data_IF_174235932276
#
_entry.id   IF_174235932276
#
_cell.length_a   1.000
_cell.length_b   1.000
_cell.length_c   1.000
_cell.angle_alpha   90.00
_cell.angle_beta   90.00
_cell.angle_gamma   90.00
#
_symmetry.space_group_name_H-M   'P 1'
#
loop_
_entity.id
_entity.type
_entity.pdbx_description
1 polymer ?
#
# COMPACT_ATOMS: atom_id res chain seq x y z
N UNK A 1 -30.60 -4.23 -17.33
CA UNK A 1 -28.99 -3.96 -17.64
C UNK A 1 -28.20 -3.84 -16.35
N UNK A 2 -27.29 -4.30 -16.86
CA UNK A 2 -26.05 -4.48 -15.43
C UNK A 2 -24.78 -3.30 -15.51
N UNK A 3 -25.16 -2.64 -14.92
CA UNK A 3 -24.11 -1.68 -14.73
C UNK A 3 -22.68 -1.87 -15.33
N UNK A 4 -22.63 -1.93 -16.63
CA UNK A 4 -21.19 -1.71 -16.91
C UNK A 4 -20.24 -1.20 -16.65
N UNK A 5 -20.34 -0.42 -15.38
CA UNK A 5 -19.86 0.52 -15.32
C UNK A 5 -18.07 -0.21 -15.08
N UNK A 6 -17.06 -0.10 -15.43
CA UNK A 6 -15.52 -0.23 -15.18
C UNK A 6 -15.30 0.14 -13.34
N UNK A 7 -14.69 -0.41 -12.58
CA UNK A 7 -14.72 0.01 -11.25
C UNK A 7 -12.72 -0.68 -10.89
N UNK A 8 -12.76 0.13 -10.37
CA UNK A 8 -10.85 0.16 -10.15
C UNK A 8 -10.30 -1.22 -8.94
N UNK A 9 -9.84 -2.16 -9.37
CA UNK A 9 -9.65 -2.86 -8.14
C UNK A 9 -8.15 -2.90 -8.31
N UNK A 10 -7.73 -3.39 -7.01
CA UNK A 10 -6.26 -3.32 -6.69
C UNK A 10 -6.00 -4.65 -5.83
N UNK A 11 -4.23 -5.17 -6.32
CA UNK A 11 -3.61 -5.98 -5.78
C UNK A 11 -2.94 -5.32 -5.18
N UNK A 12 -2.71 -6.02 -3.39
CA UNK A 12 -2.45 -5.00 -2.11
C UNK A 12 -1.20 -6.07 -1.65
N UNK A 13 -0.48 -5.56 -0.54
CA UNK A 13 0.72 -6.22 0.27
C UNK A 13 0.32 -5.98 1.67
N UNK A 14 -0.21 -6.55 2.45
CA UNK A 14 -0.42 -6.58 3.90
C UNK A 14 0.33 -6.95 5.01
N UNK A 15 0.87 -6.24 5.82
CA UNK A 15 1.71 -6.72 6.67
C UNK A 15 1.48 -7.20 8.43
N UNK A 16 2.42 -7.54 9.07
CA UNK A 16 1.91 -8.52 10.32
C UNK A 16 1.53 -7.59 11.06
N UNK A 17 0.88 -7.82 12.26
CA UNK A 17 -0.23 -7.12 13.59
C UNK A 17 0.66 -5.96 14.12
N UNK A 18 2.13 -5.96 14.04
CA UNK A 18 2.67 -5.03 14.81
C UNK A 18 3.03 -3.60 14.14
N UNK A 19 3.18 -4.18 13.01
CA UNK A 19 3.40 -2.87 11.87
C UNK A 19 2.50 -2.20 11.15
N UNK A 20 1.46 -3.27 11.55
CA UNK A 20 -0.14 -2.64 11.16
C UNK A 20 -0.70 -1.71 12.07
N UNK A 21 -0.21 -2.20 13.58
CA UNK A 21 -0.96 -1.27 14.48
C UNK A 21 0.48 0.22 14.67
N UNK A 22 1.46 0.14 14.51
CA UNK A 22 2.97 1.05 14.04
C UNK A 22 2.07 2.03 13.39
N UNK A 23 1.78 1.59 12.14
CA UNK A 23 1.27 2.44 11.06
C UNK A 23 0.24 3.10 11.88
N UNK A 24 -0.96 2.24 11.51
CA UNK A 24 -2.26 3.43 12.39
C UNK A 24 -2.34 4.02 13.36
N UNK A 25 -1.40 3.81 14.25
CA UNK A 25 -0.67 4.61 15.17
C UNK A 25 -0.55 6.28 14.67
N UNK A 26 0.14 5.93 13.40
CA UNK A 26 0.00 7.54 12.53
C UNK A 26 -0.32 8.12 12.09
N UNK A 27 -1.26 6.86 11.26
CA UNK A 27 -2.13 7.90 10.39
C UNK A 27 -3.27 8.29 11.35
N UNK A 28 -3.78 7.70 12.93
CA UNK A 28 -4.29 8.01 13.71
C UNK A 28 -3.77 9.89 14.11
N UNK A 29 -2.42 10.06 14.58
CA UNK A 29 -1.94 11.27 14.90
C UNK A 29 -1.75 12.04 13.70
N UNK A 30 -1.44 11.65 12.69
CA UNK A 30 -1.83 12.80 11.11
C UNK A 30 -2.90 13.07 11.17
N UNK A 31 -4.10 11.98 11.47
CA UNK A 31 -5.50 12.93 10.77
C UNK A 31 -5.86 13.60 12.18
N UNK A 32 -5.70 13.52 13.52
CA UNK A 32 -5.82 15.00 14.21
C UNK A 32 -5.26 16.08 14.48
N UNK A 33 -3.83 16.00 13.61
CA UNK A 33 -2.97 17.15 13.76
C UNK A 33 -3.76 18.10 12.03
N UNK A 34 -4.01 17.59 11.24
CA UNK A 34 -4.67 17.39 9.83
C UNK A 34 -5.92 17.93 9.93
N UNK A 35 -6.75 17.25 10.55
CA UNK A 35 -8.18 17.52 10.49
C UNK A 35 -8.36 16.08 8.76
N UNK A 36 -7.53 15.50 8.59
CA UNK A 36 -8.08 14.40 7.49
C UNK A 36 -8.44 13.11 7.98
N UNK A 37 -9.45 12.31 7.79
CA UNK A 37 -9.78 11.34 8.45
C UNK A 37 -10.23 10.21 7.55
N UNK A 38 -9.42 10.51 5.74
CA UNK A 38 -10.32 9.78 5.26
C UNK A 38 -9.71 7.63 4.97
N UNK A 39 -8.91 8.05 5.46
CA UNK A 39 -8.30 6.56 5.19
C UNK A 39 -8.64 5.73 6.89
N UNK A 40 -9.30 6.29 7.89
CA UNK A 40 -9.86 6.00 8.94
C UNK A 40 -11.34 5.91 8.77
N UNK A 41 -12.39 6.43 8.36
CA UNK A 41 -13.45 6.65 7.62
C UNK A 41 -13.40 5.71 6.77
N UNK A 42 -12.82 5.45 5.81
CA UNK A 42 -13.11 4.26 4.62
C UNK A 42 -12.59 2.97 5.05
N UNK A 43 -11.83 2.59 6.45
CA UNK A 43 -11.18 1.78 7.07
C UNK A 43 -10.25 1.25 5.63
N UNK A 44 -9.42 2.32 5.33
CA UNK A 44 -8.35 1.68 4.45
C UNK A 44 -7.35 1.24 5.36
N UNK A 45 -6.71 -0.56 5.12
CA UNK A 45 -6.08 -0.70 6.58
C UNK A 45 -4.52 -0.18 5.26
N UNK A 46 -3.45 -0.43 6.27
CA UNK A 46 -2.02 -0.11 5.59
C UNK A 46 -1.72 -0.89 4.87
N UNK A 47 -1.20 -0.33 3.92
CA UNK A 47 -0.84 -1.79 2.48
C UNK A 47 0.07 -0.74 1.56
N UNK A 48 0.54 -1.84 0.49
CA UNK A 48 1.45 -1.24 -0.78
C UNK A 48 0.43 -1.90 -1.51
N UNK A 49 0.05 -0.90 -2.70
CA UNK A 49 -0.43 -1.35 -3.86
C UNK A 49 0.69 -1.78 -4.97
N UNK A 50 0.05 -2.95 -5.37
CA UNK A 50 1.54 -3.62 -5.93
C UNK A 50 0.81 -2.73 -7.41
N UNK A 51 -0.14 -3.06 -8.19
CA UNK A 51 -0.90 -3.40 -9.34
C UNK A 51 -2.64 -2.48 -9.12
N UNK A 52 -2.98 -1.54 -9.97
CA UNK A 52 -4.73 -1.13 -10.07
C UNK A 52 -5.36 -1.83 -11.53
N UNK A 53 -6.52 -2.47 -12.03
CA UNK A 53 -6.98 -2.54 -12.98
C UNK A 53 -8.29 -2.15 -12.86
N UNK A 54 -8.89 -1.87 -14.36
CA UNK A 54 -10.15 -1.33 -14.49
C UNK A 54 -11.02 -2.82 -14.67
N UNK A 55 -11.94 -3.34 -13.92
CA UNK A 55 -12.73 -4.44 -14.56
C UNK A 55 -14.55 -4.09 -14.16
N UNK A 56 -15.49 -4.93 -15.08
CA UNK A 56 -16.57 -5.03 -14.69
C UNK A 56 -16.65 -5.89 -13.51
N UNK A 57 -17.95 -5.96 -13.23
CA UNK A 57 -18.25 -6.62 -11.96
C UNK A 57 -18.58 -8.22 -12.66
N UNK A 58 -19.02 -8.36 -13.82
CA UNK A 58 -19.10 -9.76 -14.70
C UNK A 58 -17.59 -10.59 -14.70
N UNK A 59 -16.53 -9.67 -14.90
CA UNK A 59 -15.60 -10.26 -14.78
C UNK A 59 -14.52 -10.45 -13.40
N UNK A 60 -15.23 -9.88 -12.69
CA UNK A 60 -14.66 -10.46 -11.32
C UNK A 60 -14.03 -11.73 -10.71
N UNK A 61 -14.80 -12.56 -11.03
CA UNK A 61 -14.50 -14.42 -11.30
C UNK A 61 -13.33 -14.55 -12.10
N UNK A 62 -13.02 -14.04 -13.18
CA UNK A 62 -11.56 -13.60 -13.64
C UNK A 62 -10.39 -13.21 -13.19
N UNK A 63 -10.98 -12.07 -12.89
CA UNK A 63 -9.87 -11.27 -12.05
C UNK A 63 -9.39 -11.83 -10.76
N UNK A 64 -10.23 -12.63 -10.22
CA UNK A 64 -9.63 -13.43 -8.94
C UNK A 64 -8.99 -14.79 -9.23
N UNK A 65 -9.14 -15.48 -10.29
CA UNK A 65 -8.32 -16.47 -11.03
C UNK A 65 -6.80 -16.10 -11.24
N UNK A 66 -6.75 -14.59 -11.68
CA UNK A 66 -5.46 -14.30 -12.48
C UNK A 66 -5.02 -14.12 -11.37
N UNK A 67 -5.39 -13.59 -9.92
CA UNK A 67 -5.04 -12.86 -8.68
C UNK A 67 -4.48 -14.14 -8.10
N UNK A 68 -4.91 -15.47 -8.25
CA UNK A 68 -4.49 -16.98 -7.28
C UNK A 68 -3.66 -17.09 -8.65
N UNK A 69 -3.24 -17.07 -9.79
CA UNK A 69 -2.27 -17.20 -10.56
C UNK A 69 -1.06 -16.59 -10.26
N UNK A 70 -1.10 -15.37 -9.95
CA UNK A 70 -0.10 -14.43 -9.68
C UNK A 70 0.32 -15.12 -8.25
N UNK A 71 -0.30 -15.01 -7.10
CA UNK A 71 0.04 -15.43 -5.83
C UNK A 71 0.78 -16.49 -6.49
N UNK A 72 0.75 -17.90 -6.61
CA UNK A 72 1.39 -18.77 -6.90
C UNK A 72 2.93 -18.72 -7.43
N UNK A 73 2.67 -17.48 -8.66
CA UNK A 73 3.95 -17.13 -9.43
C UNK A 73 4.90 -16.49 -8.55
N UNK A 74 3.60 -15.46 -7.70
CA UNK A 74 5.11 -14.88 -6.45
C UNK A 74 6.08 -15.09 -5.93
N UNK A 75 5.75 -16.37 -5.40
CA UNK A 75 6.61 -17.12 -4.88
C UNK A 75 8.32 -17.92 -5.69
N UNK A 76 8.00 -17.52 -6.59
CA UNK A 76 9.02 -17.59 -7.92
C UNK A 76 10.28 -16.09 -7.54
N UNK A 77 9.85 -15.34 -6.95
CA UNK A 77 10.36 -14.01 -7.02
C UNK A 77 10.79 -13.63 -5.56
N UNK A 78 10.44 -14.36 -4.50
CA UNK A 78 10.59 -13.66 -2.77
C UNK A 78 11.33 -14.67 -2.31
N UNK A 79 12.63 -14.26 -1.86
CA UNK A 79 13.53 -15.04 -1.31
C UNK A 79 12.68 -15.92 0.04
N UNK A 80 11.96 -16.51 0.00
CA UNK A 80 11.64 -16.74 1.14
C UNK A 80 12.41 -17.52 2.24
N UNK A 81 12.65 -16.59 2.96
CA UNK A 81 13.45 -17.39 3.42
C UNK A 81 12.88 -18.57 4.99
N UNK A 82 13.16 -20.01 4.37
CA UNK A 82 12.77 -21.25 5.13
C UNK A 82 12.57 -21.18 6.37
N UNK A 83 11.49 -21.33 7.09
CA UNK A 83 11.14 -20.89 8.60
C UNK A 83 10.42 -19.54 8.55
N UNK A 84 10.58 -18.84 7.66
CA UNK A 84 9.76 -17.35 8.09
C UNK A 84 8.18 -17.48 7.67
N UNK A 85 7.15 -17.11 9.07
CA UNK A 85 5.92 -16.41 8.93
C UNK A 85 5.38 -15.53 7.80
N UNK A 86 6.46 -14.99 7.10
CA UNK A 86 6.09 -13.92 5.95
C UNK A 86 6.96 -14.44 4.66
N UNK A 87 6.27 -13.66 3.97
CA UNK A 87 6.32 -13.94 2.73
C UNK A 87 8.18 -13.35 2.15
N UNK A 88 7.87 -11.80 2.55
CA UNK A 88 9.49 -11.17 2.95
C UNK A 88 9.33 -10.26 3.43
N UNK A 89 10.20 -9.57 3.88
CA UNK A 89 10.67 -8.51 4.55
C UNK A 89 10.71 -7.47 3.54
N UNK A 90 9.84 -6.26 3.90
CA UNK A 90 10.15 -4.74 3.59
C UNK A 90 10.69 -4.11 4.54
N UNK A 91 11.61 -3.23 3.92
CA UNK A 91 12.27 -2.22 4.49
C UNK A 91 11.75 -0.78 3.93
N UNK A 92 11.53 0.12 5.27
CA UNK A 92 11.26 1.31 4.83
C UNK A 92 12.52 2.41 4.69
N UNK A 93 12.47 3.72 3.94
CA UNK A 93 13.14 4.24 3.81
C UNK A 93 13.09 5.62 4.63
N UNK A 94 12.04 6.36 4.53
CA UNK A 94 11.86 7.27 4.05
C UNK A 94 9.99 7.93 4.16
N UNK A 95 9.61 8.91 5.66
CA UNK A 95 8.03 9.64 4.62
C UNK A 95 8.64 10.23 3.14
N UNK A 96 7.54 10.59 2.57
CA UNK A 96 7.85 11.10 1.32
C UNK A 96 6.52 11.48 0.82
N UNK A 97 6.32 12.02 -0.10
CA UNK A 97 5.13 13.16 -0.24
C UNK A 97 4.44 13.20 -1.90
N UNK A 98 3.04 13.32 -2.50
CA UNK A 98 2.83 13.34 -3.70
C UNK A 98 1.87 14.32 -3.67
N UNK A 99 2.29 15.54 -4.39
CA UNK A 99 1.92 16.89 -4.96
C UNK A 99 0.79 17.30 -3.90
N UNK A 100 1.71 17.63 -2.51
CA UNK A 100 0.84 18.27 -1.09
C UNK A 100 -0.16 18.05 -1.31
N UNK A 101 -0.50 16.61 -1.47
CA UNK A 101 -1.75 15.96 -0.91
C UNK A 101 -1.54 14.77 -0.87
N UNK A 102 -0.66 13.95 -0.71
CA UNK A 102 -0.39 12.48 -0.20
C UNK A 102 0.81 12.38 0.91
N UNK A 103 0.56 11.77 1.78
CA UNK A 103 2.30 11.73 2.87
C UNK A 103 2.05 10.14 3.14
N UNK A 104 3.14 9.63 2.63
CA UNK A 104 3.36 8.20 3.13
C UNK A 104 4.59 7.75 3.27
N UNK A 105 4.15 6.47 4.10
CA UNK A 105 5.43 5.85 4.31
C UNK A 105 6.36 5.21 3.14
N UNK A 106 7.76 5.23 2.44
CA UNK A 106 8.55 4.76 1.44
C UNK A 106 9.15 3.40 1.82
N UNK A 107 8.70 2.26 1.00
CA UNK A 107 9.72 0.95 0.99
C UNK A 107 10.42 1.33 0.17
N UNK A 108 11.64 0.72 0.56
CA UNK A 108 12.44 0.41 -0.22
C UNK A 108 12.54 -0.28 -1.31
N UNK A 109 12.64 0.27 -2.68
CA UNK A 109 12.49 -0.29 -3.67
C UNK A 109 13.53 -1.62 -4.37
N UNK A 110 13.48 -2.66 -4.04
CA UNK A 110 14.38 -3.98 -3.83
C UNK A 110 14.05 -4.59 -5.00
N UNK A 111 14.55 -5.48 -5.67
CA UNK A 111 14.44 -6.03 -7.18
C UNK A 111 13.13 -7.25 -6.67
N UNK A 112 12.80 -7.81 -5.27
CA UNK A 112 11.84 -8.67 -5.03
C UNK A 112 10.55 -8.04 -5.53
N UNK A 113 10.13 -6.63 -4.61
CA UNK A 113 9.27 -5.74 -5.17
C UNK A 113 9.07 -5.23 -6.50
N UNK A 114 10.33 -4.86 -7.32
CA UNK A 114 10.21 -4.80 -8.50
C UNK A 114 9.59 -6.01 -9.72
N UNK A 115 9.87 -7.26 -9.38
CA UNK A 115 10.11 -8.49 -9.19
C UNK A 115 8.36 -8.71 -9.33
N UNK A 116 8.05 -8.36 -8.23
CA UNK A 116 6.45 -8.69 -8.15
C UNK A 116 5.62 -7.87 -8.63
N UNK A 117 6.20 -6.41 -9.08
CA UNK A 117 4.99 -5.60 -9.44
C UNK A 117 5.17 -6.19 -11.17
N UNK A 118 6.12 -6.38 -12.10
CA UNK A 118 6.18 -6.88 -13.15
C UNK A 118 5.83 -8.14 -13.18
N UNK A 119 5.73 -8.90 -12.65
CA UNK A 119 5.23 -9.93 -12.55
C UNK A 119 3.79 -10.18 -12.46
N UNK A 120 3.21 -9.30 -11.48
CA UNK A 120 1.31 -9.06 -12.13
C UNK A 120 1.01 -8.29 -12.81
N UNK A 121 2.00 -7.31 -13.55
CA UNK A 121 1.23 -6.55 -14.69
C UNK A 121 1.19 -7.32 -15.92
N UNK A 122 2.22 -8.27 -15.94
CA UNK A 122 2.25 -9.06 -17.20
C UNK A 122 1.33 -10.73 -17.01
N UNK A 123 1.09 -11.02 -16.18
CA UNK A 123 -0.71 -11.89 -15.98
C UNK A 123 -1.71 -10.53 -16.50
N UNK A 124 -1.69 -9.59 -16.05
CA UNK A 124 -2.95 -8.64 -15.61
C UNK A 124 -3.37 -8.25 -16.74
N UNK A 125 -2.39 -7.31 -17.77
CA UNK A 125 -2.84 -6.68 -18.64
C UNK A 125 -3.20 -7.02 -19.66
N UNK A 126 -2.75 -8.52 -20.20
CA UNK A 126 -3.28 -8.93 -21.26
C UNK A 126 -4.70 -9.43 -21.21
N UNK A 127 -5.39 -8.79 -20.10
CA UNK A 127 -6.96 -9.11 -19.81
C UNK A 127 -7.85 -7.80 -19.51
N UNK A 128 -6.34 -6.88 -18.50
CA UNK A 128 -7.74 -5.40 -17.85
C UNK A 128 -6.47 -4.27 -18.36
N UNK A 129 -6.91 -3.94 -18.52
CA UNK A 129 -6.63 -2.02 -18.54
C UNK A 129 -5.92 -1.83 -17.32
N UNK A 130 -4.86 -1.20 -17.41
CA UNK A 130 -4.09 -0.63 -16.02
C UNK A 130 -5.24 0.52 -15.50
N UNK A 131 -5.79 0.75 -14.29
CA UNK A 131 -6.13 1.97 -13.52
C UNK A 131 -5.37 2.79 -13.23
N UNK A 132 -5.89 4.07 -12.19
CA UNK A 132 -5.54 4.86 -11.76
C UNK A 132 -4.62 5.86 -12.61
N UNK A 133 -4.75 6.25 -13.74
CA UNK A 133 -3.94 6.58 -14.48
C UNK A 133 -2.70 6.17 -14.61
N UNK A 134 -2.64 5.18 -15.06
CA UNK A 134 -1.21 4.07 -14.87
C UNK A 134 -0.07 4.24 -13.92
N UNK A 135 -0.84 4.82 -13.20
CA UNK A 135 0.56 5.13 -11.88
C UNK A 135 0.97 3.89 -11.37
N UNK A 136 0.50 2.90 -11.23
CA UNK A 136 0.81 1.57 -10.92
C UNK A 136 2.23 0.83 -11.62
N UNK A 137 1.67 0.74 -13.12
CA UNK A 137 2.73 0.42 -13.85
C UNK A 137 4.67 0.32 -13.52
N UNK A 138 5.13 -1.18 -14.06
CA UNK A 138 6.59 -0.73 -13.82
C UNK A 138 7.19 0.26 -13.74
N UNK A 139 6.84 0.75 -15.17
CA UNK A 139 7.69 2.02 -15.21
C UNK A 139 7.69 3.33 -14.35
N UNK A 140 6.51 3.36 -14.17
CA UNK A 140 6.18 4.53 -13.21
C UNK A 140 5.64 4.50 -11.55
N UNK A 141 5.93 3.04 -10.94
CA UNK A 141 5.60 2.37 -10.17
C UNK A 141 6.90 3.20 -9.01
N UNK A 142 5.83 3.85 -7.95
CA UNK A 142 6.17 4.42 -6.78
C UNK A 142 5.76 3.45 -5.67
N UNK A 143 6.62 2.53 -5.16
CA UNK A 143 5.57 2.31 -3.39
C UNK A 143 5.53 2.68 -2.68
N UNK A 144 4.61 2.31 -1.76
CA UNK A 144 4.18 3.73 -0.53
C UNK A 144 3.03 2.76 -0.05
N UNK A 145 3.03 3.36 1.48
CA UNK A 145 1.94 3.06 2.61
C UNK A 145 1.28 4.53 2.78
N UNK A 146 0.26 5.02 2.36
CA UNK A 146 -0.51 6.15 2.77
C UNK A 146 -0.48 5.88 3.90
N UNK A 147 -0.42 6.99 4.40
CA UNK A 147 -0.40 7.95 6.24
C UNK A 147 -1.52 8.84 5.97
N UNK A 148 -1.35 9.72 5.40
CA UNK A 148 -2.65 11.01 4.36
C UNK A 148 -2.77 10.83 3.32
N UNK A 149 -3.94 10.75 3.36
CA UNK A 149 -4.68 11.33 1.23
C UNK A 149 -5.38 12.51 1.48
N UNK A 150 -5.57 13.24 0.34
CA UNK A 150 -6.46 13.79 -0.20
C UNK A 150 -6.62 15.14 0.75
N UNK A 151 -5.30 15.49 1.07
CA UNK A 151 -4.92 16.78 2.10
C UNK A 151 -5.07 18.30 1.04
N UNK A 152 -5.60 18.76 1.88
CA UNK A 152 -5.78 20.59 1.20
C UNK A 152 -4.24 20.74 1.25
N UNK A 153 -3.80 22.10 0.67
CA UNK A 153 -2.76 22.83 1.45
C UNK A 153 -2.41 22.78 2.74
N UNK A 154 -3.24 23.29 3.29
CA UNK A 154 -2.92 24.18 4.80
C UNK A 154 -3.24 22.55 5.49
N UNK A 155 -3.93 21.63 5.64
CA UNK A 155 -3.89 20.05 5.85
C UNK A 155 -2.46 19.41 5.51
N UNK A 156 -1.90 19.54 4.26
CA UNK A 156 -0.79 19.26 4.40
C UNK A 156 0.62 19.82 4.98
N UNK A 157 0.55 21.33 5.28
CA UNK A 157 1.78 22.07 5.99
C UNK A 157 1.46 21.69 7.58
N UNK A 158 0.24 21.48 8.15
CA UNK A 158 0.21 20.91 9.23
C UNK A 158 0.76 19.79 9.23
N UNK A 159 0.24 18.35 8.44
CA UNK A 159 0.99 17.06 8.62
C UNK A 159 2.67 17.28 8.46
N UNK A 160 3.24 18.01 7.83
CA UNK A 160 4.31 17.97 7.22
C UNK A 160 5.60 19.21 8.53
N UNK A 161 4.83 20.31 9.46
CA UNK A 161 4.90 20.62 10.71
C UNK A 161 5.05 19.39 11.69
N UNK A 162 4.14 18.87 11.98
CA UNK A 162 4.06 17.67 13.05
C UNK A 162 4.76 16.71 12.27
N UNK A 163 5.09 16.10 11.51
CA UNK A 163 6.89 15.04 10.99
C UNK A 163 8.05 15.78 11.26
N UNK A 164 7.54 17.03 11.40
CA UNK A 164 9.80 18.16 11.14
C UNK A 164 9.29 17.73 12.91
N UNK A 165 8.19 18.26 13.84
CA UNK A 165 8.78 18.28 15.07
C UNK A 165 8.82 17.40 15.85
N UNK A 166 8.59 15.72 15.20
CA UNK A 166 8.69 14.41 15.30
C UNK A 166 10.19 14.11 14.99
N UNK A 167 11.16 15.09 14.49
CA UNK A 167 12.36 14.64 14.33
C UNK A 167 12.53 13.99 12.42
N UNK A 168 11.18 13.91 11.88
CA UNK A 168 11.00 12.34 10.75
C UNK A 168 11.95 13.38 9.43
N UNK A 169 11.80 14.23 9.29
CA UNK A 169 12.54 15.32 8.16
C UNK A 169 13.43 15.30 7.89
N UNK A 170 14.65 14.25 8.23
CA UNK A 170 16.00 14.17 7.52
C UNK A 170 16.11 12.80 6.62
N UNK A 171 15.16 12.24 5.92
CA UNK A 171 15.63 11.03 5.28
C UNK A 171 15.93 9.70 6.05
N UNK A 172 15.73 9.54 7.03
CA UNK A 172 15.74 8.32 7.56
C UNK A 172 14.75 8.51 8.64
N UNK A 173 14.01 6.94 8.55
CA UNK A 173 13.18 6.80 9.64
C UNK A 173 13.38 6.88 10.89
N UNK A 174 13.16 7.80 12.02
CA UNK A 174 13.59 7.22 13.59
C UNK A 174 12.95 6.66 13.78
N UNK A 175 14.02 5.28 14.87
CA UNK A 175 13.79 4.54 15.65
C UNK A 175 12.50 4.60 16.97
N UNK A 176 12.49 5.61 16.94
CA UNK A 176 11.93 6.77 18.28
C UNK A 176 11.55 8.21 17.80
N UNK A 177 10.02 8.67 17.64
CA UNK A 177 9.87 10.26 17.45
C UNK A 177 9.92 10.37 18.63
N UNK A 178 10.69 11.96 18.49
CA UNK A 178 10.98 12.55 19.84
C UNK A 178 9.15 13.13 20.35
N UNK A 179 8.85 12.70 21.75
CA UNK A 179 7.91 12.92 21.94
C UNK A 179 6.99 11.71 22.58
N UNK A 180 7.89 10.61 22.05
CA UNK A 180 7.05 9.10 23.02
C UNK A 180 6.02 8.32 22.61
N UNK A 181 5.30 9.11 21.73
CA UNK A 181 3.89 7.89 21.28
C UNK A 181 4.08 7.80 19.59
N UNK A 182 4.96 7.81 18.80
CA UNK A 182 4.76 6.94 17.68
C UNK A 182 5.77 6.52 17.72
N UNK A 183 6.49 4.95 16.92
CA UNK A 183 7.22 4.46 16.65
C UNK A 183 6.90 3.99 15.20
N UNK A 184 7.58 4.45 14.17
CA UNK A 184 7.64 4.39 13.10
C UNK A 184 8.28 2.67 12.76
N UNK A 185 7.69 1.97 11.69
CA UNK A 185 8.70 0.67 11.64
C UNK A 185 10.16 0.95 10.40
N UNK A 186 10.73 0.31 10.85
CA UNK A 186 12.18 0.25 9.63
C UNK A 186 11.82 -0.79 8.83
N UNK A 187 11.39 -1.87 9.47
CA UNK A 187 11.08 -3.08 8.60
C UNK A 187 9.21 -3.66 8.51
N UNK A 188 9.22 -4.63 8.09
CA UNK A 188 7.63 -5.38 8.07
C UNK A 188 7.77 -6.39 7.64
N UNK A 189 7.16 -7.82 7.96
CA UNK A 189 6.86 -8.44 7.55
C UNK A 189 5.95 -8.53 6.71
N UNK A 190 5.85 -9.04 5.27
CA UNK A 190 4.22 -8.89 4.19
C UNK A 190 3.70 -10.45 4.49
N UNK A 191 2.60 -10.51 5.78
CA UNK A 191 2.42 -11.33 5.69
C UNK A 191 1.13 -12.15 4.90
N UNK A 192 0.60 -11.08 3.48
CA UNK A 192 -0.65 -11.84 3.33
C UNK A 192 -0.52 -10.60 1.86
N UNK A 193 -1.36 -11.36 0.56
CA UNK A 193 -1.74 -10.37 -0.29
C UNK A 193 -3.43 -9.92 -0.36
N UNK A 194 -3.63 -9.18 -0.85
CA UNK A 194 -5.41 -8.99 -1.27
C UNK A 194 -5.72 -8.14 -2.56
N UNK A 195 -6.80 -8.66 -2.93
CA UNK A 195 -7.50 -7.77 -4.01
C UNK A 195 -8.87 -7.31 -3.58
N UNK A 196 -8.90 -6.24 -3.62
CA UNK A 196 -10.05 -5.06 -3.01
C UNK A 196 -10.60 -4.32 -4.54
N UNK A 197 -11.46 -3.53 -4.12
CA UNK A 197 -12.32 -2.69 -4.64
C UNK A 197 -11.67 -1.40 -3.98
N UNK A 198 -11.33 -0.82 -5.43
CA UNK A 198 -10.65 0.80 -4.82
C UNK A 198 -11.61 1.83 -4.26
N UNK A 199 -12.55 2.23 -4.80
CA UNK A 199 -13.85 3.11 -3.88
C UNK A 199 -15.13 2.52 -4.53
N UNK A 200 -15.81 2.36 -2.89
CA UNK A 200 -15.02 2.19 -1.76
C UNK A 200 -14.15 1.69 -1.54
N UNK A 201 -13.06 1.46 -0.61
CA UNK A 201 -12.74 0.19 -0.30
C UNK A 201 -13.33 -0.75 0.28
N UNK A 202 -13.38 -2.15 -0.71
CA UNK A 202 -13.70 -3.43 0.13
C UNK A 202 -12.72 -4.45 -0.25
N UNK A 203 -12.47 -5.05 0.59
CA UNK A 203 -11.55 -5.93 0.43
C UNK A 203 -12.37 -7.40 -0.03
N UNK A 204 -12.14 -8.05 -1.24
CA UNK A 204 -12.75 -8.86 -2.18
C UNK A 204 -12.01 -10.65 -1.41
N UNK A 205 -11.03 -10.32 -1.47
CA UNK A 205 -10.22 -11.30 -1.06
C UNK A 205 -8.75 -11.14 -0.29
N UNK A 206 -8.49 -12.36 0.37
CA UNK A 206 -6.96 -12.04 1.30
C UNK A 206 -6.29 -13.47 1.54
N UNK A 207 -5.31 -13.66 0.43
CA UNK A 207 -4.25 -14.53 0.22
C UNK A 207 -3.49 -14.56 1.85
N UNK A 208 -3.58 -15.36 2.92
CA UNK A 208 -2.01 -15.37 3.72
C UNK A 208 -1.14 -16.49 3.09
N UNK A 209 -0.03 -15.65 3.81
CA UNK A 209 1.57 -17.16 3.93
C UNK A 209 1.13 -18.01 5.11
N UNK A 210 1.27 -18.99 4.89
CA UNK A 210 1.21 -20.29 5.67
C UNK A 210 2.30 -20.62 5.88
#
# INVERSE_FOLDING_TARGET
MENLQNQTYAVTLYFDSDTTSKIKGLVSELSHVTGSDFLIKNNVPPHVTLGAFHCTQSEVPHLKKLFHDFYERSFDFVNSVKDSKCFFKMDFSSIDTFLDKVIFLKPVMDENLRSLNRCLHDIMLPHFESGDNRNYIPERWCAHVALAVKLSHEQFEKGMSFLKECGVLNGAVPEVMSGGSVILPHSADVVSMGLALCHPFTELERICYE
#
